data_IF_616311970520
#
_entry.id   IF_616311970520
#
_cell.length_a   1.000
_cell.length_b   1.000
_cell.length_c   1.000
_cell.angle_alpha   90.00
_cell.angle_beta   90.00
_cell.angle_gamma   90.00
#
_symmetry.space_group_name_H-M   'P 1'
#
loop_
_entity.id
_entity.type
_entity.pdbx_description
1 polymer ?
#
# COMPACT_ATOMS: atom_id res chain seq x y z
N UNK A 1 -10.27 8.20 -24.92
CA UNK A 1 -9.46 8.75 -24.99
C UNK A 1 -8.15 8.24 -24.89
N UNK A 2 -6.95 7.59 -25.62
CA UNK A 2 -5.81 7.14 -25.65
C UNK A 2 -4.91 8.23 -25.73
N UNK A 3 -4.27 7.81 -24.37
CA UNK A 3 -3.18 8.68 -23.76
C UNK A 3 -1.68 8.20 -23.87
N UNK A 4 -0.48 8.80 -24.05
CA UNK A 4 0.91 8.34 -24.21
C UNK A 4 0.88 7.10 -23.14
N UNK A 5 0.09 6.97 -21.66
CA UNK A 5 0.40 6.55 -20.64
C UNK A 5 -0.97 5.56 -21.02
N UNK A 6 -1.54 5.05 -21.77
CA UNK A 6 -2.41 3.95 -22.08
C UNK A 6 -4.20 4.53 -21.71
N UNK A 7 -5.15 3.93 -20.96
CA UNK A 7 -6.40 3.78 -21.54
C UNK A 7 -6.87 4.17 -19.72
N UNK A 8 -6.25 5.71 -19.56
CA UNK A 8 -6.99 6.49 -18.32
C UNK A 8 -8.17 7.11 -18.51
N UNK A 9 -8.98 6.70 -18.74
CA UNK A 9 -10.38 7.53 -19.25
C UNK A 9 -10.84 8.39 -17.90
N UNK A 10 -10.93 8.01 -16.92
CA UNK A 10 -11.24 9.01 -15.76
C UNK A 10 -10.30 9.52 -14.17
N UNK A 11 -9.54 8.72 -14.55
CA UNK A 11 -8.14 8.82 -13.12
C UNK A 11 -8.98 8.04 -12.11
N UNK A 12 -8.54 8.36 -10.76
CA UNK A 12 -8.78 7.65 -9.64
C UNK A 12 -9.40 8.24 -8.77
N UNK A 13 -10.12 7.83 -8.71
CA UNK A 13 -12.04 8.46 -7.25
C UNK A 13 -11.22 9.53 -6.20
N UNK A 14 -11.19 10.05 -6.01
CA UNK A 14 -10.43 11.38 -5.02
C UNK A 14 -10.86 10.36 -3.65
N UNK A 15 -12.01 10.50 -3.53
CA UNK A 15 -12.50 10.28 -1.87
C UNK A 15 -12.28 8.52 -1.81
N UNK A 16 -10.95 7.58 -1.87
CA UNK A 16 -10.65 6.75 -1.70
C UNK A 16 -9.36 6.40 -1.16
N UNK A 17 -9.25 5.42 -0.35
CA UNK A 17 -7.91 5.20 -0.19
C UNK A 17 -6.70 4.22 -1.06
N UNK A 18 -5.70 4.90 -1.34
CA UNK A 18 -4.75 4.56 -2.42
C UNK A 18 -3.53 3.97 -1.81
N UNK A 19 -2.46 3.01 -1.92
CA UNK A 19 -1.04 2.60 -1.23
C UNK A 19 -0.67 3.58 -1.92
N UNK A 20 0.90 3.48 -1.04
CA UNK A 20 1.38 4.43 -1.83
C UNK A 20 2.30 4.17 -3.02
N UNK A 21 2.22 2.41 -3.18
CA UNK A 21 2.88 1.75 -4.25
C UNK A 21 2.01 1.73 -5.57
N UNK A 22 1.03 2.66 -5.90
CA UNK A 22 0.51 3.05 -7.17
C UNK A 22 1.45 4.55 -7.43
N UNK A 23 2.26 4.44 -6.59
CA UNK A 23 3.55 6.06 -7.22
C UNK A 23 3.75 5.76 -8.80
N UNK A 24 3.81 6.80 -9.77
CA UNK A 24 4.00 6.58 -10.55
C UNK A 24 5.32 7.73 -11.02
N UNK A 25 5.62 8.25 -10.47
CA UNK A 25 7.15 9.03 -10.13
C UNK A 25 7.78 8.59 -8.79
N UNK A 26 9.01 8.72 -8.76
CA UNK A 26 9.76 8.68 -7.51
C UNK A 26 11.13 9.08 -8.13
N UNK A 27 11.43 10.19 -7.27
CA UNK A 27 12.84 10.52 -7.13
C UNK A 27 13.82 9.76 -6.89
N UNK A 28 14.72 10.12 -6.32
CA UNK A 28 15.80 9.25 -5.95
C UNK A 28 15.87 8.32 -4.67
N UNK A 29 14.29 8.11 -4.29
CA UNK A 29 14.25 7.35 -3.42
C UNK A 29 14.63 5.51 -3.58
N UNK A 30 16.02 5.35 -3.12
CA UNK A 30 15.85 3.75 -2.94
C UNK A 30 15.57 3.12 -2.34
N UNK A 31 15.35 1.79 -3.51
CA UNK A 31 15.10 0.66 -3.72
C UNK A 31 13.41 0.54 -3.01
N UNK A 32 12.66 0.74 -3.67
CA UNK A 32 11.08 -0.25 -2.95
C UNK A 32 11.34 -1.65 -2.96
N UNK A 33 12.53 -2.05 -3.27
CA UNK A 33 12.41 -3.71 -3.23
C UNK A 33 12.37 -4.18 -1.87
N UNK A 34 12.29 -3.45 -0.81
CA UNK A 34 12.60 -4.20 0.90
C UNK A 34 11.55 -4.53 1.40
N UNK A 35 10.56 -3.68 0.73
CA UNK A 35 9.05 -3.84 1.43
C UNK A 35 7.97 -4.76 0.12
N UNK A 36 8.38 -5.73 0.00
CA UNK A 36 7.40 -6.46 -1.07
C UNK A 36 6.55 -7.36 -0.39
N UNK A 37 5.39 -6.25 0.36
CA UNK A 37 4.08 -7.28 0.83
C UNK A 37 3.70 -7.73 -0.28
N UNK A 38 3.00 -8.52 -1.27
CA UNK A 38 2.36 -8.49 -2.24
C UNK A 38 1.03 -7.76 -1.78
N UNK A 39 0.49 -8.33 -0.63
CA UNK A 39 -0.87 -7.46 0.02
C UNK A 39 -0.82 -5.73 0.07
N UNK A 40 -0.39 -5.51 -0.43
CA UNK A 40 -0.21 -3.78 -0.36
C UNK A 40 0.99 -2.96 -1.17
N UNK A 41 1.15 -3.65 -2.55
CA UNK A 41 2.25 -3.11 -3.13
C UNK A 41 3.62 -2.65 -2.69
N UNK A 42 4.54 -2.02 -3.55
CA UNK A 42 5.88 -2.05 -3.09
C UNK A 42 5.61 -0.51 -2.48
N UNK A 43 6.11 -0.16 -1.41
CA UNK A 43 5.72 0.98 -0.82
C UNK A 43 6.92 1.87 -1.19
N UNK A 44 7.25 3.23 -0.81
CA UNK A 44 8.08 4.09 -0.99
C UNK A 44 8.66 4.16 0.28
N UNK A 45 10.07 3.52 0.95
CA UNK A 45 10.71 3.60 2.05
C UNK A 45 11.64 4.49 1.59
N UNK A 46 12.25 4.54 2.80
CA UNK A 46 13.46 5.68 2.90
C UNK A 46 12.99 6.87 2.59
N UNK A 47 12.05 7.63 2.72
CA UNK A 47 11.49 8.90 1.86
C UNK A 47 12.39 10.17 2.79
N UNK A 48 13.57 10.78 2.30
CA UNK A 48 14.45 11.58 2.68
C UNK A 48 14.02 12.64 2.69
N UNK A 49 14.78 13.99 2.67
CA UNK A 49 14.75 15.44 2.61
C UNK A 49 14.59 15.68 1.21
N UNK A 50 13.88 16.32 0.38
CA UNK A 50 13.17 16.91 -0.77
C UNK A 50 13.11 15.57 -2.32
N UNK A 51 12.86 14.35 -1.33
CA UNK A 51 12.83 13.16 -2.07
C UNK A 51 11.22 13.69 -2.49
N UNK A 52 10.66 13.39 -3.69
CA UNK A 52 9.31 13.63 -4.29
C UNK A 52 9.05 11.98 -4.66
N UNK A 53 7.18 12.16 -4.54
CA UNK A 53 6.54 11.02 -4.41
C UNK A 53 5.46 11.45 -5.78
N UNK A 54 4.98 11.03 -6.38
CA UNK A 54 3.76 11.58 -7.91
C UNK A 54 2.91 10.34 -7.67
N UNK A 55 1.70 10.84 -7.97
CA UNK A 55 0.93 10.22 -8.46
C UNK A 55 -0.60 10.60 -9.78
N UNK A 56 -0.36 9.75 -10.53
CA UNK A 56 -1.01 10.36 -11.50
C UNK A 56 -2.26 9.24 -12.03
N UNK A 57 -3.71 9.53 -12.48
CA UNK A 57 -4.12 11.06 -12.15
C UNK A 57 -5.32 11.14 -10.93
N UNK A 58 -5.76 11.79 -10.06
CA UNK A 58 -6.71 12.07 -9.55
C UNK A 58 -8.09 12.42 -10.69
N UNK A 59 -9.32 12.06 -10.42
CA UNK A 59 -10.13 12.96 -10.99
C UNK A 59 -11.41 13.49 -10.32
N UNK A 60 -11.26 15.18 -10.66
CA UNK A 60 -11.77 15.81 -9.67
C UNK A 60 -13.13 16.04 -10.14
N UNK A 61 -13.46 15.41 -11.17
CA UNK A 61 -14.86 15.66 -11.50
C UNK A 61 -15.23 16.37 -13.03
N UNK A 62 -16.16 17.12 -13.20
CA UNK A 62 -15.87 17.99 -14.30
C UNK A 62 -15.85 16.95 -15.81
N UNK A 63 -15.69 15.60 -15.54
CA UNK A 63 -15.53 14.45 -16.83
C UNK A 63 -17.42 14.10 -17.77
N UNK A 64 -17.85 14.36 -17.47
CA UNK A 64 -19.37 14.15 -17.98
C UNK A 64 -19.30 14.02 -18.94
N UNK A 65 -18.89 14.41 -19.99
CA UNK A 65 -18.74 14.22 -21.54
C UNK A 65 -18.10 13.20 -21.53
N UNK A 66 -16.77 13.12 -21.07
CA UNK A 66 -15.87 11.26 -21.73
C UNK A 66 -16.87 10.35 -20.54
N UNK A 67 -17.51 10.83 -20.40
CA UNK A 67 -18.44 9.34 -19.14
C UNK A 67 -19.90 8.79 -19.97
N UNK A 68 -20.23 9.69 -20.83
CA UNK A 68 -21.51 9.02 -21.38
C UNK A 68 -21.96 7.48 -20.99
N UNK A 69 -22.51 6.80 -20.93
CA UNK A 69 -22.96 5.69 -20.50
C UNK A 69 -22.22 5.08 -19.43
N UNK A 70 -21.00 5.45 -18.70
CA UNK A 70 -20.51 5.64 -17.45
C UNK A 70 -21.02 5.56 -16.21
N UNK A 71 -21.23 4.99 -15.38
CA UNK A 71 -21.17 5.52 -13.62
C UNK A 71 -20.31 6.36 -13.20
N UNK A 72 -20.40 7.64 -13.17
CA UNK A 72 -19.71 8.56 -12.60
C UNK A 72 -19.34 8.43 -11.60
N UNK A 73 -17.77 8.10 -11.01
CA UNK A 73 -17.16 8.09 -9.25
C UNK A 73 -17.44 9.72 -8.78
N UNK A 74 -17.59 9.72 -7.90
CA UNK A 74 -17.99 11.23 -6.99
C UNK A 74 -16.88 11.99 -7.41
N UNK A 75 -16.67 13.08 -7.90
CA UNK A 75 -15.24 13.84 -8.02
C UNK A 75 -15.20 14.85 -6.65
N UNK A 76 -14.62 16.09 -6.58
CA UNK A 76 -14.93 16.94 -5.50
C UNK A 76 -15.62 18.14 -6.08
N UNK A 77 -16.50 18.56 -5.04
CA UNK A 77 -17.55 19.84 -5.52
C UNK A 77 -17.18 20.74 -4.66
N UNK A 78 -18.07 21.93 -4.77
CA UNK A 78 -18.19 23.03 -3.83
C UNK A 78 -18.75 22.59 -2.37
N UNK A 79 -17.76 23.51 -1.61
CA UNK A 79 -18.49 22.76 0.26
C UNK A 79 -18.13 21.47 0.33
N UNK A 80 -17.51 20.71 -0.02
CA UNK A 80 -17.31 19.11 0.30
C UNK A 80 -16.38 19.11 1.79
N UNK A 81 -15.61 20.29 1.25
CA UNK A 81 -14.74 20.45 2.56
C UNK A 81 -13.40 19.43 2.60
N UNK A 82 -13.24 19.56 1.91
CA UNK A 82 -11.89 18.15 1.19
C UNK A 82 -10.44 18.39 2.41
N UNK A 83 -9.89 17.41 2.43
CA UNK A 83 -8.99 16.94 3.50
C UNK A 83 -7.98 16.03 2.58
N UNK A 84 -7.13 15.84 2.63
CA UNK A 84 -5.34 15.05 2.13
C UNK A 84 -5.44 14.33 3.29
N UNK A 85 -5.05 13.02 3.10
CA UNK A 85 -5.10 12.27 4.11
C UNK A 85 -3.85 11.17 3.54
N UNK A 86 -2.01 11.38 4.60
CA UNK A 86 -1.64 10.37 4.09
C UNK A 86 -1.15 9.41 5.20
N UNK A 87 -0.70 8.05 5.19
CA UNK A 87 -0.52 6.74 5.91
C UNK A 87 0.75 6.86 5.59
N UNK A 88 1.89 7.11 6.62
CA UNK A 88 3.26 7.01 7.30
C UNK A 88 3.58 6.28 8.04
N UNK A 89 4.77 5.76 7.72
CA UNK A 89 5.41 5.45 9.46
C UNK A 89 6.65 5.93 9.93
N UNK A 90 6.66 7.12 10.85
CA UNK A 90 7.85 7.71 11.29
C UNK A 90 9.24 6.99 11.35
N UNK A 91 10.25 7.52 10.58
CA UNK A 91 11.67 6.92 10.64
C UNK A 91 12.53 7.84 11.96
N UNK A 92 12.23 8.81 11.53
CA UNK A 92 13.10 9.53 12.75
C UNK A 92 12.55 10.35 13.97
N UNK A 93 12.98 10.33 15.05
CA UNK A 93 12.43 11.19 15.95
C UNK A 93 11.96 12.78 15.93
N UNK A 94 12.65 13.55 15.03
CA UNK A 94 12.88 15.07 14.77
C UNK A 94 11.75 15.09 14.04
N UNK A 95 10.91 16.52 13.92
CA UNK A 95 9.64 16.91 13.13
C UNK A 95 10.44 16.98 11.91
N UNK A 96 9.35 16.80 10.79
CA UNK A 96 9.74 17.07 9.01
C UNK A 96 8.30 17.27 8.61
N UNK A 97 8.00 17.61 7.31
CA UNK A 97 7.36 17.91 6.59
C UNK A 97 6.67 17.23 5.12
N UNK A 98 5.68 16.95 4.89
CA UNK A 98 5.25 16.89 3.36
C UNK A 98 4.20 17.78 3.33
N UNK A 99 4.93 18.24 1.74
CA UNK A 99 4.20 19.06 1.42
C UNK A 99 3.61 18.40 0.09
N UNK A 100 2.02 19.13 -0.11
CA UNK A 100 1.19 18.42 -1.03
C UNK A 100 1.01 19.27 -1.85
N UNK A 101 1.52 18.57 -3.11
CA UNK A 101 0.83 19.64 -4.42
C UNK A 101 0.77 19.35 -5.26
N UNK A 102 -0.11 19.54 -6.43
CA UNK A 102 -0.98 19.85 -7.88
C UNK A 102 -0.46 20.09 -8.84
N UNK A 103 -0.30 18.78 -10.16
CA UNK A 103 0.29 19.20 -10.97
C UNK A 103 1.82 19.24 -11.05
N UNK A 104 2.37 19.52 -10.49
CA UNK A 104 3.84 19.61 -10.61
C UNK A 104 4.61 19.18 -9.15
N UNK A 105 5.85 19.00 -8.59
CA UNK A 105 6.18 19.16 -7.55
C UNK A 105 7.19 20.80 -7.08
N UNK A 106 7.08 21.66 -8.16
CA UNK A 106 7.53 22.81 -7.91
C UNK A 106 6.77 24.09 -8.45
N UNK A 107 6.63 25.18 -7.93
CA UNK A 107 6.09 25.89 -8.98
C UNK A 107 7.26 26.90 -10.16
N UNK A 108 7.50 26.28 -10.52
CA UNK A 108 8.87 26.88 -11.77
C UNK A 108 8.00 26.28 -13.21
N UNK A 109 8.85 26.72 -14.20
CA UNK A 109 8.51 26.93 -15.44
C UNK A 109 8.70 25.91 -15.79
N UNK A 110 8.86 24.55 -15.55
CA UNK A 110 9.09 23.68 -16.09
C UNK A 110 8.20 22.20 -15.03
N UNK A 111 7.42 22.24 -14.63
CA UNK A 111 6.55 21.77 -13.60
C UNK A 111 5.32 22.46 -13.45
N UNK A 112 5.13 24.10 -13.05
CA UNK A 112 3.79 24.74 -13.14
C UNK A 112 2.89 24.00 -11.96
N UNK A 113 3.67 23.70 -10.94
CA UNK A 113 3.35 22.93 -10.00
C UNK A 113 2.40 23.88 -8.81
N UNK A 114 1.72 23.57 -8.48
CA UNK A 114 0.56 24.52 -6.88
C UNK A 114 0.50 23.80 -5.67
N UNK A 115 1.52 24.13 -4.67
CA UNK A 115 1.42 23.66 -3.40
C UNK A 115 0.35 24.14 -2.95
N UNK A 116 -0.66 22.78 -2.35
CA UNK A 116 -2.06 22.97 -2.06
C UNK A 116 -1.98 23.07 -0.50
N UNK A 117 -1.43 22.10 -0.05
CA UNK A 117 -1.02 21.59 1.56
C UNK A 117 0.28 21.95 2.34
N UNK A 118 0.69 21.81 2.99
CA UNK A 118 1.73 21.54 4.24
C UNK A 118 1.15 20.19 5.31
N UNK A 119 1.93 18.95 5.47
CA UNK A 119 1.59 18.76 6.55
C UNK A 119 2.55 18.02 7.28
N UNK A 120 2.69 18.70 8.89
CA UNK A 120 3.15 18.58 9.72
C UNK A 120 3.30 17.13 10.65
N UNK A 121 4.59 16.36 10.78
CA UNK A 121 4.46 14.94 11.20
C UNK A 121 5.85 15.33 12.42
N UNK A 122 4.90 15.89 14.03
CA UNK A 122 5.87 16.08 14.75
C UNK A 122 6.78 15.40 15.44
N UNK A 123 7.93 16.07 16.15
CA UNK A 123 8.74 14.77 16.84
C UNK A 123 8.24 14.06 17.83
N UNK A 124 9.07 13.12 17.79
CA UNK A 124 8.45 11.80 18.54
C UNK A 124 7.21 11.21 18.46
N UNK A 125 7.11 11.10 17.09
CA UNK A 125 5.82 10.20 16.31
C UNK A 125 5.83 9.14 16.44
N UNK A 126 4.41 8.02 17.08
CA UNK A 126 4.99 6.70 17.32
C UNK A 126 5.51 6.26 15.54
N UNK A 127 6.26 5.16 16.06
CA UNK A 127 6.95 4.46 14.54
C UNK A 127 6.17 3.30 13.92
N UNK A 128 5.13 3.65 13.72
CA UNK A 128 3.73 2.81 13.74
C UNK A 128 2.72 3.54 12.49
N UNK A 129 1.92 3.28 11.71
CA UNK A 129 1.71 3.66 10.71
C UNK A 129 0.58 4.81 11.21
N UNK A 130 0.64 5.93 11.11
CA UNK A 130 -0.30 6.63 11.24
C UNK A 130 -0.66 7.63 10.25
N UNK A 131 -1.85 8.01 10.91
CA UNK A 131 -2.50 9.31 9.45
C UNK A 131 -2.35 10.58 9.79
N UNK A 132 -2.01 11.24 9.03
CA UNK A 132 -1.75 12.47 8.95
C UNK A 132 -2.84 13.25 7.75
N UNK A 133 -3.05 14.47 8.19
CA UNK A 133 -4.40 15.25 7.67
C UNK A 133 -3.72 16.53 7.25
N UNK A 134 -4.02 17.70 6.06
CA UNK A 134 -4.27 18.15 6.13
C UNK A 134 -5.86 19.11 5.03
N UNK A 135 -6.55 20.47 5.25
CA UNK A 135 -7.54 20.60 4.78
C UNK A 135 -6.64 21.06 3.41
N UNK A 136 -7.16 21.09 2.35
CA UNK A 136 -7.13 21.26 1.01
C UNK A 136 -8.24 21.73 -0.15
N UNK A 137 -9.36 21.79 0.77
CA UNK A 137 -11.01 22.48 0.68
C UNK A 137 -10.51 23.79 -0.39
N UNK A 138 -9.59 24.82 -0.14
CA UNK A 138 -9.68 25.64 -0.93
C UNK A 138 -8.95 25.80 -2.06
N UNK A 139 -7.81 24.56 -2.33
CA UNK A 139 -7.61 24.19 -3.92
C UNK A 139 -8.47 22.88 -4.63
N UNK A 140 -9.24 22.19 -3.88
CA UNK A 140 -9.62 21.36 -4.68
C UNK A 140 -11.29 20.89 -4.51
N UNK A 141 -11.52 21.68 -3.96
CA UNK A 141 -13.49 21.49 -3.95
C UNK A 141 -13.82 22.25 -5.03
N UNK A 142 -14.74 21.70 -6.26
CA UNK A 142 -15.22 22.13 -7.18
C UNK A 142 -14.01 22.43 -8.20
N UNK A 143 -12.50 21.55 -8.29
CA UNK A 143 -11.69 21.81 -8.91
C UNK A 143 -12.47 20.27 -10.19
N UNK A 144 -12.29 20.45 -11.54
CA UNK A 144 -12.35 19.53 -12.55
C UNK A 144 -11.45 18.94 -13.64
N UNK A 145 -11.49 17.64 -13.47
CA UNK A 145 -10.64 17.26 -14.73
C UNK A 145 -9.49 16.24 -13.59
N UNK A 146 -8.73 15.60 -14.83
CA UNK A 146 -7.22 15.16 -14.13
C UNK A 146 -6.16 16.14 -13.91
N UNK A 147 -5.95 15.57 -12.24
CA UNK A 147 -4.60 15.85 -11.61
C UNK A 147 -3.41 15.11 -11.14
N UNK A 148 -2.29 15.57 -11.64
CA UNK A 148 -1.34 14.62 -11.10
C UNK A 148 -1.40 15.61 -8.83
N UNK A 149 -0.71 14.01 -8.18
CA UNK A 149 -0.67 15.15 -7.08
C UNK A 149 1.35 14.21 -6.74
N UNK A 150 1.67 15.27 -5.93
CA UNK A 150 2.99 15.88 -6.02
C UNK A 150 3.13 15.33 -4.16
N UNK A 151 3.82 14.38 -3.35
CA UNK A 151 4.37 15.12 -2.47
C UNK A 151 5.95 14.89 -2.13
N UNK A 152 5.90 16.04 -1.59
CA UNK A 152 7.42 16.39 -1.31
C UNK A 152 8.04 16.33 -0.16
N UNK A 153 8.75 15.75 0.31
CA UNK A 153 9.27 15.75 1.90
C UNK A 153 10.63 16.74 2.06
N UNK A 154 10.10 17.29 3.55
CA UNK A 154 11.20 17.89 4.06
C UNK A 154 11.50 18.33 5.54
N UNK A 155 12.75 17.57 5.73
CA UNK A 155 13.24 17.07 6.76
C UNK A 155 14.90 17.04 6.98
N UNK A 156 15.17 16.06 8.13
CA UNK A 156 16.45 16.33 8.18
C UNK A 156 16.93 13.97 8.22
N UNK A 157 17.51 13.68 6.90
CA UNK A 157 17.62 12.02 7.38
C UNK A 157 16.70 11.03 6.66
N UNK A 158 16.47 10.42 6.66
CA UNK A 158 15.26 9.34 6.65
C UNK A 158 14.36 9.31 7.60
N UNK A 159 13.52 10.41 6.57
CA UNK A 159 11.80 10.52 7.35
C UNK A 159 10.85 9.18 7.73
N UNK A 160 10.57 8.68 6.59
CA UNK A 160 9.53 7.94 6.90
C UNK A 160 9.51 7.10 5.59
N UNK A 161 8.52 6.09 5.58
CA UNK A 161 7.72 5.14 4.38
C UNK A 161 6.58 5.44 4.29
N UNK A 162 6.24 5.68 3.41
CA UNK A 162 4.63 6.33 3.07
C UNK A 162 4.13 4.92 2.58
N UNK A 163 2.80 4.93 2.92
CA UNK A 163 1.86 3.90 2.82
C UNK A 163 0.74 3.84 2.39
N UNK A 164 0.03 4.83 2.23
CA UNK A 164 -0.65 5.51 1.31
C UNK A 164 -1.47 6.69 1.66
N UNK A 165 -1.99 7.15 0.81
CA UNK A 165 -2.84 8.50 0.62
C UNK A 165 -4.20 8.35 -0.27
N UNK A 166 -5.17 9.65 0.22
CA UNK A 166 -6.40 10.28 -0.18
C UNK A 166 -6.97 10.61 0.28
N UNK A 167 -8.10 11.04 -0.64
CA UNK A 167 -9.13 12.66 0.20
C UNK A 167 -10.14 12.02 0.67
N UNK A 168 -10.55 12.87 2.29
CA UNK A 168 -12.09 12.68 2.48
C UNK A 168 -12.20 13.86 2.34
N UNK A 169 -14.17 13.77 2.63
CA UNK A 169 -15.12 15.20 2.82
C UNK A 169 -15.27 15.62 4.70
N UNK A 170 -15.69 16.60 4.37
CA UNK A 170 -15.44 16.53 6.01
C UNK A 170 -16.43 16.36 6.88
N UNK A 171 -15.79 15.74 7.89
CA UNK A 171 -16.60 14.47 8.88
C UNK A 171 -16.67 12.79 8.41
N UNK A 172 -15.87 13.08 7.37
CA UNK A 172 -15.22 12.02 6.94
C UNK A 172 -14.12 11.38 7.63
N UNK A 173 -13.82 10.27 8.02
CA UNK A 173 -12.50 9.69 8.80
C UNK A 173 -12.00 8.65 7.11
N UNK A 174 -11.08 8.52 6.81
CA UNK A 174 -9.99 7.69 6.12
C UNK A 174 -9.28 6.91 7.09
N UNK A 175 -9.74 5.02 6.80
CA UNK A 175 -8.97 4.48 7.38
C UNK A 175 -7.79 4.03 6.89
N UNK A 176 -6.81 3.34 7.64
CA UNK A 176 -5.92 2.34 7.24
C UNK A 176 -6.06 1.31 6.64
N UNK A 177 -6.10 0.77 5.59
CA UNK A 177 -6.77 -0.88 5.69
C UNK A 177 -5.33 -1.75 5.75
N UNK A 178 -4.96 -1.91 6.94
CA UNK A 178 -3.96 -3.07 7.32
C UNK A 178 -4.28 -4.11 6.71
N UNK A 179 -2.91 -4.65 6.06
CA UNK A 179 -3.43 -5.78 5.79
C UNK A 179 -3.34 -6.76 6.50
N UNK A 180 -3.99 -8.13 5.90
CA UNK A 180 -4.63 -9.24 6.95
C UNK A 180 -3.07 -10.34 7.11
N UNK A 181 -3.08 -10.40 8.71
CA UNK A 181 -2.34 -11.52 9.23
C UNK A 181 -2.61 -12.64 8.79
N UNK A 182 -1.88 -13.42 8.64
CA UNK A 182 -1.98 -14.94 8.70
C UNK A 182 -1.21 -15.63 9.85
N UNK A 183 -1.77 -16.68 10.41
CA UNK A 183 -0.99 -17.26 11.56
C UNK A 183 -1.05 -18.91 10.77
N UNK A 184 -0.12 -19.58 11.03
CA UNK A 184 0.31 -21.36 10.55
C UNK A 184 0.16 -21.76 12.10
N UNK A 185 -0.78 -22.84 12.40
CA UNK A 185 -0.37 -23.71 13.61
C UNK A 185 -0.38 -25.27 13.00
N UNK A 186 0.36 -26.10 13.58
CA UNK A 186 0.67 -27.22 13.46
C UNK A 186 0.34 -28.00 14.93
N UNK A 187 -0.39 -28.60 14.78
CA UNK A 187 -1.08 -29.81 15.94
C UNK A 187 -1.68 -28.54 16.96
N UNK A 188 -2.67 -27.45 16.66
CA UNK A 188 -2.73 -26.61 17.16
C UNK A 188 -1.36 -25.41 17.71
N UNK A 189 -0.71 -26.00 17.25
CA UNK A 189 0.35 -24.66 18.39
C UNK A 189 0.49 -23.75 16.66
N UNK A 190 0.94 -22.66 17.45
CA UNK A 190 1.63 -21.24 16.68
C UNK A 190 2.93 -22.01 16.51
N UNK A 191 3.30 -21.44 14.63
CA UNK A 191 4.53 -21.40 14.43
C UNK A 191 5.09 -20.12 14.14
N UNK A 192 6.61 -19.91 14.12
CA UNK A 192 7.05 -18.33 13.56
C UNK A 192 6.86 -18.27 12.35
N UNK A 193 6.55 -17.15 11.92
CA UNK A 193 5.56 -16.91 10.48
C UNK A 193 7.48 -16.08 10.29
N UNK A 194 7.81 -16.40 8.79
CA UNK A 194 8.98 -15.68 8.29
C UNK A 194 7.96 -14.05 7.92
N UNK A 195 9.12 -13.24 8.18
CA UNK A 195 8.95 -12.04 7.55
C UNK A 195 9.06 -11.37 6.38
N UNK A 196 9.47 -12.05 5.74
CA UNK A 196 9.74 -12.06 3.99
C UNK A 196 10.16 -13.46 3.57
N UNK A 197 9.40 -12.73 2.30
CA UNK A 197 9.00 -13.62 1.75
C UNK A 197 9.91 -14.16 0.57
N UNK A 198 10.60 -15.41 -0.16
CA UNK A 198 11.26 -15.97 -0.71
C UNK A 198 11.69 -15.70 -2.01
N UNK A 199 12.18 -15.32 -2.92
CA UNK A 199 12.28 -15.35 -4.16
C UNK A 199 11.69 -16.44 -4.94
N UNK A 200 10.75 -16.36 -5.92
CA UNK A 200 10.34 -17.69 -6.64
C UNK A 200 10.60 -17.06 -8.43
N UNK A 201 10.58 -18.10 -8.82
CA UNK A 201 10.50 -18.13 -10.56
C UNK A 201 9.03 -19.11 -11.00
N UNK A 202 8.83 -18.24 -11.55
CA UNK A 202 7.66 -19.06 -12.19
C UNK A 202 8.12 -19.67 -13.32
N UNK A 203 6.85 -20.82 -14.00
CA UNK A 203 7.30 -21.30 -15.35
C UNK A 203 7.62 -20.67 -16.59
N UNK A 204 7.19 -19.34 -16.31
CA UNK A 204 7.33 -18.46 -17.69
C UNK A 204 8.23 -17.63 -17.51
N UNK A 205 9.08 -17.91 -16.32
CA UNK A 205 10.53 -16.99 -16.32
C UNK A 205 10.28 -15.74 -15.27
N UNK A 206 9.09 -15.30 -15.20
CA UNK A 206 8.51 -14.47 -14.18
C UNK A 206 9.18 -14.54 -12.69
N UNK A 207 9.67 -13.17 -12.16
CA UNK A 207 10.12 -13.91 -10.42
C UNK A 207 8.81 -12.98 -9.93
N UNK A 208 8.80 -13.76 -8.98
CA UNK A 208 7.76 -13.27 -7.78
C UNK A 208 8.16 -13.23 -6.14
N UNK A 209 7.59 -12.79 -5.44
CA UNK A 209 7.59 -13.15 -3.63
C UNK A 209 6.72 -12.96 -3.13
N UNK A 210 5.60 -13.77 -3.77
CA UNK A 210 4.67 -14.84 -3.10
C UNK A 210 4.76 -15.86 -2.64
N UNK A 211 5.73 -16.72 -1.94
CA UNK A 211 6.14 -17.29 -1.61
C UNK A 211 6.69 -17.43 -0.29
N UNK A 212 6.34 -18.16 1.07
CA UNK A 212 7.18 -17.60 2.39
C UNK A 212 7.44 -19.44 2.95
N UNK A 213 8.32 -19.67 3.14
CA UNK A 213 9.15 -20.98 4.10
C UNK A 213 8.80 -20.68 5.49
N UNK A 214 8.04 -21.98 5.72
CA UNK A 214 8.44 -22.16 7.11
C UNK A 214 8.51 -23.41 7.47
N UNK A 215 9.81 -24.00 8.35
CA UNK A 215 9.99 -24.95 8.74
C UNK A 215 9.60 -25.34 10.31
N UNK A 216 9.05 -26.33 11.01
CA UNK A 216 8.73 -27.10 11.65
C UNK A 216 9.50 -28.81 11.87
N UNK A 217 10.12 -28.13 13.30
CA UNK A 217 10.59 -29.51 13.82
C UNK A 217 10.17 -30.50 14.34
N UNK A 218 9.28 -31.55 14.27
CA UNK A 218 8.03 -32.76 14.42
C UNK A 218 9.05 -33.55 15.41
N UNK A 219 8.20 -33.28 16.66
CA UNK A 219 8.92 -33.99 17.59
C UNK A 219 9.43 -35.63 17.45
N UNK A 220 10.22 -35.89 18.16
CA UNK A 220 11.07 -37.59 17.60
C UNK A 220 9.48 -38.80 18.23
N UNK A 221 9.37 -38.34 19.24
CA UNK A 221 7.97 -39.40 19.60
C UNK A 221 6.36 -39.01 18.91
N UNK A 222 6.33 -38.27 17.95
CA UNK A 222 5.06 -38.01 17.53
C UNK A 222 4.94 -39.23 16.42
N UNK A 223 4.25 -39.96 16.28
CA UNK A 223 3.76 -41.46 15.79
C UNK A 223 2.56 -40.88 14.26
N UNK A 224 1.51 -39.49 14.75
CA UNK A 224 0.74 -39.07 13.80
C UNK A 224 1.40 -37.97 12.99
N UNK A 225 0.63 -38.02 11.41
CA UNK A 225 1.70 -36.78 10.50
C UNK A 225 0.57 -35.45 11.06
N UNK A 226 1.69 -35.19 11.32
CA UNK A 226 1.00 -33.47 11.90
C UNK A 226 0.15 -32.90 11.16
N UNK A 227 -1.24 -32.16 11.89
CA UNK A 227 -1.96 -31.34 10.95
C UNK A 227 -1.76 -29.87 11.05
N UNK A 228 -2.04 -29.45 9.82
CA UNK A 228 -1.38 -28.40 9.50
C UNK A 228 -3.06 -27.35 9.34
N UNK A 229 -3.37 -26.34 9.90
CA UNK A 229 -4.35 -25.41 9.88
C UNK A 229 -3.79 -23.75 9.77
N UNK A 230 -4.74 -23.16 9.23
CA UNK A 230 -3.87 -21.61 9.35
C UNK A 230 -5.51 -20.92 9.83
N UNK A 231 -5.30 -19.31 10.04
CA UNK A 231 -6.02 -18.19 10.55
C UNK A 231 -5.77 -17.09 10.32
N UNK A 232 -6.92 -16.47 9.62
CA UNK A 232 -6.68 -14.96 9.09
C UNK A 232 -7.09 -14.02 10.00
N UNK A 233 -6.77 -12.93 9.96
CA UNK A 233 -7.71 -11.98 11.34
C UNK A 233 -8.60 -11.39 10.76
N UNK A 234 -8.69 -11.32 8.88
CA UNK A 234 -9.59 -10.79 7.70
C UNK A 234 -10.08 -12.25 7.65
N UNK A 235 -11.57 -11.96 7.61
CA UNK A 235 -12.81 -12.97 6.90
C UNK A 235 -12.63 -13.06 5.37
N UNK A 236 -11.74 -11.94 4.98
CA UNK A 236 -12.05 -12.08 3.46
C UNK A 236 -11.14 -12.64 2.98
N UNK A 237 -9.92 -13.13 3.89
CA UNK A 237 -8.76 -14.34 3.14
C UNK A 237 -9.37 -15.53 2.75
N UNK A 238 -9.87 -16.48 1.69
CA UNK A 238 -10.05 -17.43 1.60
C UNK A 238 -8.67 -17.98 1.63
N UNK A 239 -8.19 -19.46 2.47
CA UNK A 239 -7.97 -20.38 3.01
C UNK A 239 -7.89 -21.40 2.28
N UNK A 240 -6.52 -22.20 1.59
CA UNK A 240 -6.73 -23.62 0.92
C UNK A 240 -5.50 -24.03 1.62
N UNK A 241 -5.74 -25.33 2.04
CA UNK A 241 -4.63 -25.95 2.82
C UNK A 241 -4.08 -27.25 1.66
N UNK A 242 -3.05 -27.56 1.70
CA UNK A 242 -2.74 -29.43 1.53
C UNK A 242 -2.08 -29.73 2.25
N UNK A 243 -2.60 -30.59 3.14
CA UNK A 243 -1.97 -31.31 4.22
C UNK A 243 -0.66 -32.48 3.81
N UNK A 244 0.44 -32.18 4.48
CA UNK A 244 1.37 -33.13 4.28
C UNK A 244 1.23 -34.88 4.49
N UNK A 245 1.88 -35.35 3.39
CA UNK A 245 1.46 -36.61 3.49
C UNK A 245 1.99 -37.43 4.40
N UNK A 246 2.60 -36.94 5.13
CA UNK A 246 3.84 -37.91 5.93
C UNK A 246 3.90 -37.04 7.45
N UNK A 247 4.64 -38.10 8.23
CA UNK A 247 5.35 -37.58 9.58
C UNK A 247 5.94 -36.20 9.08
N UNK A 248 6.76 -36.45 8.18
CA UNK A 248 7.59 -35.56 7.51
C UNK A 248 7.82 -35.40 6.03
N UNK A 249 7.43 -33.79 5.77
CA UNK A 249 6.94 -33.94 4.44
C UNK A 249 6.57 -32.28 4.03
N UNK A 250 6.15 -32.02 3.21
CA UNK A 250 5.66 -30.59 3.14
C UNK A 250 4.05 -30.61 2.61
N UNK A 251 3.77 -29.45 3.72
CA UNK A 251 2.13 -28.91 3.65
C UNK A 251 2.10 -27.63 3.14
N UNK A 252 1.09 -27.20 2.35
CA UNK A 252 1.09 -25.61 1.99
C UNK A 252 -0.20 -25.00 2.00
N UNK A 253 -0.12 -23.54 2.51
CA UNK A 253 -1.05 -22.87 2.73
C UNK A 253 -1.41 -21.82 1.78
N UNK A 254 -2.64 -21.71 1.11
CA UNK A 254 -2.46 -20.50 0.16
C UNK A 254 -3.71 -19.79 0.90
N UNK A 255 -3.00 -18.62 0.82
CA UNK A 255 -4.34 -17.29 1.23
C UNK A 255 -4.51 -16.52 -0.45
N UNK A 256 -5.79 -16.16 -0.21
CA UNK A 256 -6.17 -15.13 -1.15
C UNK A 256 -6.78 -14.07 -0.72
N UNK A 257 -6.46 -12.74 -1.10
CA UNK A 257 -6.72 -11.56 -0.45
C UNK A 257 -7.06 -10.81 -1.44
N UNK A 258 -8.36 -10.58 -1.82
CA UNK A 258 -8.97 -9.85 -3.42
C UNK A 258 -8.19 -9.85 -4.61
N UNK A 259 -7.38 -11.10 -4.75
CA UNK A 259 -7.01 -11.58 -5.97
C UNK A 259 -5.49 -12.06 -5.55
N UNK A 260 -4.84 -11.19 -4.88
CA UNK A 260 -3.27 -11.49 -4.55
C UNK A 260 -2.93 -12.69 -3.66
N UNK A 261 -2.23 -13.41 -4.26
CA UNK A 261 -1.83 -14.68 -3.44
C UNK A 261 -0.80 -14.58 -2.72
N UNK A 262 -0.72 -15.10 -1.79
CA UNK A 262 0.40 -15.70 -0.64
C UNK A 262 0.71 -17.37 -0.27
N UNK A 263 1.26 -17.74 -0.96
CA UNK A 263 1.96 -19.25 -0.67
C UNK A 263 2.74 -19.61 0.30
N UNK A 264 2.67 -19.94 1.29
CA UNK A 264 3.24 -20.54 2.64
C UNK A 264 3.42 -22.01 2.06
N UNK A 265 5.12 -22.79 2.51
CA UNK A 265 5.33 -23.65 2.60
C UNK A 265 5.91 -24.18 3.86
N UNK A 266 5.32 -25.32 4.26
CA UNK A 266 5.37 -25.71 5.51
C UNK A 266 6.45 -26.70 5.52
N UNK A 267 7.51 -27.13 5.84
CA UNK A 267 8.22 -28.51 5.84
C UNK A 267 8.38 -28.58 6.95
N UNK A 268 8.24 -30.31 7.13
CA UNK A 268 8.08 -30.95 8.22
C UNK A 268 9.47 -31.52 8.45
N UNK A 269 10.05 -31.14 9.57
CA UNK A 269 11.66 -32.21 9.49
C UNK A 269 11.58 -33.01 10.59
N UNK A 270 12.19 -34.14 10.99
CA UNK A 270 12.59 -34.95 12.60
C UNK A 270 14.01 -34.21 12.65
#
# INVERSE_FOLDING_TARGET
EVTSEGFQIFGMPPYKYYSAGYACFLSDIGSQQDNWDIWDNSMPVNVSDKDIVGYKYFGFGGLAEAQKGLKPFEGTAPGNGTSFNVFLTPKTDKAFKINVWLDGPWANEAWNGKKIAQIDVPAGSAREVTRFTADVAEAVDGLEGKHAIYLVAEGEGDLCELMGLGFSKKGQKMNYPAPPTVSIFIDGNAVEMPEHPVRSTNENGYIGYDRYEVAYTVPADQTKTPKVTAKADNKAVAIEITQPESKTGTATVKCDYNGVVKTYTVTLAE
#
